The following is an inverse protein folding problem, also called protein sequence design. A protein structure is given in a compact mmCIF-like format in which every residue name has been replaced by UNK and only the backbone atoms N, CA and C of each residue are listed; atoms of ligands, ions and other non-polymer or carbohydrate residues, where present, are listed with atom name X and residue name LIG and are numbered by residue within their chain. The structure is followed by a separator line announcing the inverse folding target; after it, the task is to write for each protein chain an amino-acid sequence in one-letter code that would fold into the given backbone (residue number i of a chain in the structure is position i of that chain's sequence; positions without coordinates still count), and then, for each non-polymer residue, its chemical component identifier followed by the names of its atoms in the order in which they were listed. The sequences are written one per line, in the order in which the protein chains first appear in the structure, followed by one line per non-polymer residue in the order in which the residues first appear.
data_IF_761862885644
#
_entry.id   IF_761862885644
#
_cell.length_a   1.000
_cell.length_b   1.000
_cell.length_c   1.000
_cell.angle_alpha   90.00
_cell.angle_beta   90.00
_cell.angle_gamma   90.00
#
_symmetry.space_group_name_H-M   'P 1'
#
loop_
_entity.id
_entity.type
_entity.pdbx_description
1 polymer ?
#
# COMPACT_ATOMS: atom_id res chain seq x y z
N UNK A 1 63.99 -25.20 8.81
CA UNK A 1 63.17 -24.56 9.14
C UNK A 1 62.02 -24.47 7.94
N UNK A 2 61.39 -25.41 7.42
CA UNK A 2 60.02 -25.66 8.45
C UNK A 2 58.94 -24.23 8.79
N UNK A 3 57.62 -23.78 8.66
CA UNK A 3 56.56 -22.97 8.99
C UNK A 3 56.56 -21.73 8.35
N UNK A 4 56.45 -21.34 7.37
CA UNK A 4 55.67 -19.66 7.19
C UNK A 4 54.95 -19.84 5.89
N UNK A 5 54.24 -21.03 5.12
CA UNK A 5 54.13 -20.71 3.81
C UNK A 5 51.92 -20.93 3.79
N UNK A 6 51.51 -21.83 5.71
CA UNK A 6 50.21 -22.30 5.38
C UNK A 6 49.33 -21.26 5.41
N UNK A 7 50.26 -19.84 6.11
CA UNK A 7 48.71 -18.81 6.65
C UNK A 7 48.22 -17.60 5.24
N UNK A 8 49.30 -18.03 3.90
CA UNK A 8 48.96 -16.71 3.51
C UNK A 8 48.27 -17.00 2.05
N UNK A 9 47.61 -19.02 1.93
CA UNK A 9 46.28 -19.33 0.89
C UNK A 9 45.17 -19.28 1.94
N UNK A 10 44.65 -18.99 3.42
CA UNK A 10 43.37 -19.43 3.71
C UNK A 10 42.66 -17.54 3.64
N UNK A 11 43.61 -16.79 3.25
CA UNK A 11 43.32 -15.37 3.42
C UNK A 11 42.61 -14.87 1.96
N UNK A 12 43.28 -15.61 0.69
CA UNK A 12 42.47 -15.14 -0.53
C UNK A 12 41.31 -16.13 -0.99
N UNK A 13 40.63 -17.11 -0.46
CA UNK A 13 39.58 -17.56 -0.74
C UNK A 13 38.40 -16.83 0.19
N UNK A 14 38.56 -16.26 1.37
CA UNK A 14 37.08 -15.22 1.98
C UNK A 14 37.05 -14.06 0.90
N UNK A 15 38.41 -13.31 0.38
CA UNK A 15 37.69 -12.06 -0.18
C UNK A 15 37.45 -12.11 -1.66
N UNK A 16 37.06 -12.90 -1.72
CA UNK A 16 35.66 -13.42 -3.14
C UNK A 16 34.37 -13.81 -3.49
N UNK A 17 33.80 -13.74 -1.96
CA UNK A 17 32.54 -13.76 -1.67
C UNK A 17 31.85 -12.48 -2.02
N UNK A 18 32.57 -11.40 -2.02
CA UNK A 18 32.02 -10.25 -1.19
C UNK A 18 31.66 -9.02 -2.50
N UNK A 19 32.03 -9.73 -3.60
CA UNK A 19 31.67 -8.68 -4.80
C UNK A 19 30.20 -8.84 -5.36
N UNK A 20 29.59 -9.61 -5.27
CA UNK A 20 28.37 -10.69 -5.79
C UNK A 20 27.27 -10.47 -5.61
N UNK A 21 27.04 -8.80 -5.29
CA UNK A 21 25.66 -8.16 -4.92
C UNK A 21 25.08 -9.04 -5.59
N UNK A 22 24.18 -10.11 -5.36
CA UNK A 22 22.95 -10.90 -6.11
C UNK A 22 21.57 -9.48 -6.64
N UNK A 23 21.83 -8.96 -8.31
CA UNK A 23 20.78 -8.01 -8.27
C UNK A 23 19.58 -8.34 -8.01
N UNK A 24 18.77 -7.65 -7.18
CA UNK A 24 17.51 -8.24 -6.40
C UNK A 24 16.66 -8.64 -8.07
N UNK A 25 16.08 -9.31 -7.82
CA UNK A 25 15.55 -9.88 -9.01
C UNK A 25 14.40 -8.56 -9.63
N UNK A 26 14.81 -7.91 -11.12
CA UNK A 26 14.44 -6.66 -11.49
C UNK A 26 13.19 -7.34 -11.62
N UNK A 27 12.01 -6.85 -11.26
CA UNK A 27 10.17 -7.64 -10.99
C UNK A 27 10.36 -6.99 -13.14
N UNK A 28 10.29 -7.53 -13.91
CA UNK A 28 9.91 -7.68 -14.99
C UNK A 28 8.88 -7.45 -15.98
N UNK A 29 9.17 -5.76 -15.77
CA UNK A 29 7.81 -4.90 -16.63
C UNK A 29 7.59 -5.54 -17.80
N UNK A 30 7.20 -6.78 -17.34
CA UNK A 30 6.26 -6.64 -18.95
C UNK A 30 5.27 -6.45 -18.58
N UNK A 31 4.44 -5.31 -18.96
CA UNK A 31 3.03 -5.08 -18.60
C UNK A 31 1.78 -5.56 -17.79
N UNK A 32 2.43 -5.16 -16.65
CA UNK A 32 1.72 -6.36 -15.49
C UNK A 32 0.45 -5.67 -15.78
N UNK A 33 -0.73 -7.04 -15.91
CA UNK A 33 -1.88 -6.46 -15.71
C UNK A 33 -2.70 -6.45 -14.06
N UNK A 34 -2.52 -5.05 -14.17
CA UNK A 34 -2.74 -4.10 -12.40
C UNK A 34 -4.22 -4.83 -12.29
N UNK A 35 -4.33 -5.14 -10.57
CA UNK A 35 -5.72 -5.13 -10.02
C UNK A 35 -6.86 -4.35 -10.68
N UNK A 36 -6.65 -3.27 -11.01
CA UNK A 36 -8.41 -2.61 -11.76
C UNK A 36 -8.13 -3.35 -13.30
N UNK A 37 -7.20 -3.01 -13.63
CA UNK A 37 -7.36 -3.37 -15.03
C UNK A 37 -7.62 -4.99 -15.28
N UNK A 38 -7.25 -5.80 -14.22
CA UNK A 38 -8.06 -7.55 -14.35
C UNK A 38 -9.32 -7.21 -14.14
N UNK A 39 -10.24 -6.08 -13.31
CA UNK A 39 -11.04 -6.50 -12.56
C UNK A 39 -12.08 -5.81 -13.26
N UNK A 40 -11.22 -4.63 -13.40
CA UNK A 40 -12.71 -3.51 -14.09
C UNK A 40 -13.54 -2.98 -12.71
N UNK A 41 -14.59 -2.55 -13.10
CA UNK A 41 -15.67 -2.09 -12.24
C UNK A 41 -16.64 -3.23 -11.74
N UNK A 42 -16.21 -3.10 -10.15
CA UNK A 42 -16.81 -3.76 -9.07
C UNK A 42 -18.28 -3.45 -9.17
N UNK A 43 -19.04 -4.66 -8.87
CA UNK A 43 -20.39 -4.88 -8.29
C UNK A 43 -20.86 -5.59 -6.75
N UNK A 44 -22.07 -5.83 -6.84
CA UNK A 44 -22.22 -6.80 -5.87
C UNK A 44 -23.65 -7.93 -6.53
N UNK A 45 -23.39 -8.68 -6.71
CA UNK A 45 -23.82 -9.99 -6.96
C UNK A 45 -24.92 -11.19 -5.71
N UNK A 46 -26.12 -10.66 -5.07
CA UNK A 46 -26.32 -11.61 -3.94
C UNK A 46 -25.51 -10.65 -2.45
N UNK A 47 -24.90 -11.97 -2.10
CA UNK A 47 -23.91 -11.50 -1.10
C UNK A 47 -22.50 -11.19 -1.29
N UNK A 48 -22.33 -11.37 -2.92
CA UNK A 48 -20.77 -11.33 -3.59
C UNK A 48 -20.40 -10.60 -4.15
N UNK A 49 -19.02 -9.85 -4.09
CA UNK A 49 -18.69 -9.09 -4.50
C UNK A 49 -17.88 -9.36 -5.71
N UNK A 50 -17.59 -8.91 -6.88
CA UNK A 50 -18.06 -9.56 -8.41
C UNK A 50 -17.07 -8.48 -9.39
N UNK A 51 -16.44 -8.79 -10.12
CA UNK A 51 -15.55 -8.27 -10.62
C UNK A 51 -16.47 -7.40 -12.61
N UNK A 52 -16.09 -7.20 -13.14
CA UNK A 52 -16.64 -6.46 -14.32
C UNK A 52 -17.54 -7.78 -15.51
N UNK A 53 -16.89 -9.16 -15.39
CA UNK A 53 -16.81 -9.87 -16.36
C UNK A 53 -18.12 -10.85 -15.26
N UNK A 54 -18.42 -10.19 -14.41
CA UNK A 54 -19.60 -10.86 -13.41
C UNK A 54 -18.44 -12.52 -12.85
N UNK A 55 -16.93 -12.30 -12.46
CA UNK A 55 -16.39 -13.51 -11.88
C UNK A 55 -16.35 -12.94 -10.41
N UNK A 56 -16.43 -14.03 -9.82
CA UNK A 56 -16.10 -13.36 -8.18
C UNK A 56 -14.78 -13.23 -7.27
N UNK A 57 -14.67 -11.67 -7.27
CA UNK A 57 -13.59 -11.32 -6.57
C UNK A 57 -13.19 -11.46 -4.99
N UNK A 58 -11.83 -11.46 -4.64
CA UNK A 58 -11.32 -11.05 -3.23
C UNK A 58 -10.35 -9.85 -3.36
N UNK A 59 -10.52 -8.82 -2.62
CA UNK A 59 -9.75 -8.32 -2.22
C UNK A 59 -8.84 -7.82 -1.28
N UNK A 60 -7.53 -7.80 -0.82
CA UNK A 60 -6.76 -8.26 -0.06
C UNK A 60 -5.97 -7.16 -0.34
N UNK A 61 -5.61 -6.38 1.11
CA UNK A 61 -4.68 -5.26 1.45
C UNK A 61 -4.37 -5.08 2.89
N UNK A 62 -4.34 -3.81 3.20
CA UNK A 62 -3.95 -2.78 4.37
C UNK A 62 -4.85 -1.89 4.43
N UNK A 63 -4.70 -1.39 6.11
CA UNK A 63 -5.57 0.21 6.02
C UNK A 63 -3.80 0.56 6.00
N UNK A 64 -4.34 2.36 6.03
CA UNK A 64 -3.50 2.82 6.88
C UNK A 64 -3.68 3.47 7.93
N UNK A 65 -3.23 3.45 9.24
CA UNK A 65 -3.43 4.13 10.75
C UNK A 65 -4.09 5.60 9.90
N UNK A 66 -4.36 6.36 11.28
CA UNK A 66 -4.97 7.61 11.51
C UNK A 66 -3.83 8.34 10.67
N UNK A 67 -4.07 9.14 9.19
CA UNK A 67 -3.02 9.79 8.17
C UNK A 67 -2.99 11.27 8.77
N UNK A 68 -3.67 11.84 9.93
CA UNK A 68 -3.22 12.81 10.80
C UNK A 68 -1.71 12.63 11.64
N UNK A 69 -1.69 11.31 11.82
CA UNK A 69 -0.45 10.85 12.80
C UNK A 69 0.81 10.18 11.65
N UNK A 70 0.60 9.29 10.94
CA UNK A 70 0.99 8.51 10.34
C UNK A 70 1.32 8.88 8.57
N UNK A 71 0.12 9.78 8.11
CA UNK A 71 0.11 10.07 6.81
C UNK A 71 1.25 9.56 5.92
N UNK A 72 2.97 10.11 5.90
CA UNK A 72 3.48 9.84 5.57
C UNK A 72 4.21 8.69 5.42
N UNK A 73 4.07 7.92 5.85
CA UNK A 73 3.84 6.37 5.03
C UNK A 73 2.86 6.17 3.82
N UNK A 74 1.68 6.96 4.02
CA UNK A 74 0.99 7.17 2.56
C UNK A 74 1.37 7.93 1.54
N UNK A 75 2.08 7.43 0.28
CA UNK A 75 2.77 7.92 -0.68
C UNK A 75 2.20 7.06 -1.55
N UNK A 76 2.90 7.34 -2.93
CA UNK A 76 2.98 6.62 -4.55
C UNK A 76 3.93 5.40 -4.20
N UNK A 77 5.25 5.80 -3.32
CA UNK A 77 6.09 5.05 -3.59
C UNK A 77 5.97 3.52 -2.87
N UNK A 78 5.47 3.61 -1.68
CA UNK A 78 4.82 2.96 -0.34
C UNK A 78 3.83 1.95 -0.96
N UNK A 79 2.60 2.69 -1.72
CA UNK A 79 1.82 1.87 -2.33
C UNK A 79 1.88 0.88 -3.42
N UNK A 80 3.07 1.24 -4.38
CA UNK A 80 4.09 0.90 -5.33
C UNK A 80 4.60 -0.68 -4.76
N UNK A 81 5.06 -0.26 -3.49
CA UNK A 81 5.72 -1.43 -2.69
C UNK A 81 4.88 -2.23 -2.36
N UNK A 82 3.67 -2.16 -1.48
CA UNK A 82 3.17 -2.78 -1.24
C UNK A 82 2.56 -3.65 -2.28
N UNK A 83 1.79 -3.08 -3.75
CA UNK A 83 1.48 -3.62 -4.70
C UNK A 83 2.63 -4.47 -5.30
N UNK A 84 3.76 -4.32 -5.29
CA UNK A 84 4.47 -4.95 -6.41
C UNK A 84 5.57 -6.39 -5.05
N UNK A 85 5.32 -6.29 -3.79
CA UNK A 85 6.40 -6.86 -3.14
C UNK A 85 5.02 -7.84 -2.13
N UNK A 86 4.08 -6.86 -1.74
CA UNK A 86 3.23 -7.97 -0.83
C UNK A 86 1.77 -8.39 -1.78
N UNK A 87 1.33 -7.70 -2.44
CA UNK A 87 0.39 -8.17 -3.92
C UNK A 87 -0.59 -7.91 -3.52
N UNK A 88 -0.71 -6.37 -2.90
CA UNK A 88 -2.23 -5.82 -2.09
C UNK A 88 -2.96 -5.56 -3.33
N UNK A 89 -4.04 -5.47 -3.69
CA UNK A 89 -5.20 -5.42 -4.62
C UNK A 89 -6.35 -4.12 -3.96
N UNK A 90 -6.03 -3.70 -2.85
CA UNK A 90 -6.19 -2.39 -2.22
C UNK A 90 -5.83 -1.83 -1.00
N UNK A 91 -6.62 -0.73 -0.84
CA UNK A 91 -5.52 0.36 0.38
C UNK A 91 -6.65 1.03 0.81
N UNK A 92 -6.71 0.81 2.15
CA UNK A 92 -7.88 1.59 2.77
C UNK A 92 -7.08 2.79 3.42
N UNK A 93 -7.62 4.07 3.16
CA UNK A 93 -7.04 5.04 3.61
C UNK A 93 -8.16 5.93 4.68
N UNK A 94 -7.26 5.90 6.07
CA UNK A 94 -8.17 5.92 7.13
C UNK A 94 -8.22 7.29 7.83
N UNK A 95 -8.70 7.90 7.46
CA UNK A 95 -9.10 9.47 7.60
C UNK A 95 -10.11 9.62 9.25
N UNK A 96 -9.35 9.59 10.33
CA UNK A 96 -10.06 9.89 11.72
C UNK A 96 -11.06 11.32 11.19
N UNK A 97 -12.12 11.13 11.89
CA UNK A 97 -13.13 12.63 11.92
C UNK A 97 -12.65 13.31 13.20
N UNK A 98 -12.74 12.45 14.43
CA UNK A 98 -12.23 13.18 15.60
C UNK A 98 -10.37 12.69 15.58
N UNK A 99 -10.06 12.92 17.24
CA UNK A 99 -8.60 12.49 17.45
C UNK A 99 -7.63 13.79 17.09
N UNK A 100 -8.31 15.18 16.41
CA UNK A 100 -7.33 15.55 15.65
C UNK A 100 -7.38 15.67 14.35
N UNK A 101 -8.27 14.68 13.71
CA UNK A 101 -8.60 14.16 12.50
C UNK A 101 -9.07 15.14 11.64
N UNK A 102 -10.18 14.82 10.59
CA UNK A 102 -11.02 16.06 9.32
C UNK A 102 -11.61 16.89 10.23
N UNK A 103 -12.50 17.00 11.51
CA UNK A 103 -13.23 17.73 11.92
C UNK A 103 -12.17 18.71 12.46
N UNK A 104 -11.17 19.19 13.68
CA UNK A 104 -9.99 19.49 13.74
C UNK A 104 -9.60 19.96 12.37
N UNK A 105 -8.96 19.28 11.63
CA UNK A 105 -8.02 19.68 10.49
C UNK A 105 -8.41 19.08 9.45
N UNK A 106 -9.01 19.93 8.46
CA UNK A 106 -9.53 19.70 7.33
C UNK A 106 -8.46 19.22 6.47
N UNK A 107 -7.46 19.67 6.31
CA UNK A 107 -6.60 19.35 5.39
C UNK A 107 -5.64 17.99 4.65
N UNK A 108 -6.36 17.00 6.19
CA UNK A 108 -5.44 15.86 6.05
C UNK A 108 -6.20 15.23 4.87
N UNK A 109 -7.64 15.81 4.09
CA UNK A 109 -8.16 15.23 2.86
C UNK A 109 -7.19 15.12 1.75
N UNK A 110 -6.14 16.10 1.99
CA UNK A 110 -5.27 16.20 0.81
C UNK A 110 -4.34 14.74 0.84
N UNK A 111 -4.30 14.08 2.28
CA UNK A 111 -3.57 12.71 1.66
C UNK A 111 -3.98 11.75 1.30
N UNK A 112 -5.60 11.85 1.98
CA UNK A 112 -6.62 10.93 1.42
C UNK A 112 -6.54 11.24 -0.27
N UNK A 113 -6.54 12.58 -0.82
CA UNK A 113 -6.17 12.59 -2.55
C UNK A 113 -5.23 12.23 -3.08
N UNK A 114 -3.90 12.63 -2.43
CA UNK A 114 -2.81 11.40 -2.36
C UNK A 114 -2.99 10.39 -2.75
N UNK A 115 -3.55 9.62 -1.63
CA UNK A 115 -3.79 7.96 -2.01
C UNK A 115 -4.60 7.37 -3.01
N UNK A 116 -5.77 8.31 -3.36
CA UNK A 116 -6.43 8.02 -4.11
C UNK A 116 -5.75 8.17 -5.87
N UNK A 117 -4.78 8.98 -6.21
CA UNK A 117 -4.44 9.36 -7.06
C UNK A 117 -2.97 8.31 -7.16
N UNK A 118 -2.58 8.11 -5.81
CA UNK A 118 -1.73 6.59 -6.41
C UNK A 118 -2.11 5.53 -6.55
N UNK A 119 -3.33 5.19 -6.10
CA UNK A 119 -3.72 3.94 -5.94
C UNK A 119 -4.36 4.37 -7.72
N UNK A 120 -4.65 4.88 -8.29
CA UNK A 120 -5.20 5.09 -9.72
C UNK A 120 -4.33 5.01 -10.97
N UNK A 121 -2.98 5.48 -10.43
CA UNK A 121 -1.74 5.34 -11.09
C UNK A 121 -1.03 3.91 -10.91
N UNK A 122 -1.60 3.26 -9.98
CA UNK A 122 -0.66 1.87 -9.63
C UNK A 122 -1.84 0.91 -10.17
N UNK A 123 -2.96 1.69 -10.27
CA UNK A 123 -3.97 0.44 -11.04
C UNK A 123 -4.50 -0.40 -9.51
N UNK A 124 -4.50 0.14 -8.33
CA UNK A 124 -5.29 -0.91 -7.29
C UNK A 124 -6.85 -0.23 -7.06
N UNK A 125 -7.02 -1.23 -5.99
CA UNK A 125 -8.06 -0.61 -5.29
C UNK A 125 -7.94 0.40 -4.57
N UNK A 126 -8.30 1.57 -4.02
CA UNK A 126 -8.72 2.17 -2.84
C UNK A 126 -10.22 2.30 -2.15
N UNK A 127 -10.18 2.50 -0.52
CA UNK A 127 -10.95 2.69 0.01
C UNK A 127 -10.86 3.83 0.64
N UNK A 128 -12.04 5.05 0.81
CA UNK A 128 -11.42 6.35 1.38
C UNK A 128 -12.73 5.92 2.55
N UNK A 129 -11.75 5.89 3.95
CA UNK A 129 -12.86 5.50 5.12
C UNK A 129 -12.91 7.02 5.89
N UNK A 130 -14.36 6.82 6.17
CA UNK A 130 -14.75 8.01 6.88
C UNK A 130 -14.77 7.03 8.36
N UNK A 131 -13.50 7.59 9.15
CA UNK A 131 -12.97 6.73 10.38
C UNK A 131 -13.45 7.32 11.45
N UNK A 132 -14.89 6.95 11.79
CA UNK A 132 -15.60 7.18 13.04
C UNK A 132 -14.51 6.38 13.97
N UNK A 133 -14.96 6.92 15.40
CA UNK A 133 -14.09 5.25 16.33
C UNK A 133 -14.91 6.60 17.88
N UNK A 134 -14.29 7.53 18.00
CA UNK A 134 -14.21 8.43 19.44
C UNK A 134 -15.63 8.79 19.43
N UNK A 135 -15.57 9.24 18.27
CA UNK A 135 -17.05 10.15 18.48
C UNK A 135 -18.10 9.15 18.16
N UNK A 136 -18.29 8.07 17.93
CA UNK A 136 -19.22 6.86 18.60
C UNK A 136 -20.57 7.22 17.99
N UNK A 137 -21.20 8.19 17.34
CA UNK A 137 -22.10 8.41 16.49
C UNK A 137 -22.15 8.96 15.25
N UNK A 138 -22.62 7.95 14.18
CA UNK A 138 -22.11 8.30 13.05
C UNK A 138 -22.95 9.66 12.03
N UNK A 139 -23.92 10.33 12.70
CA UNK A 139 -25.09 11.19 12.55
C UNK A 139 -24.56 12.54 13.36
N UNK A 140 -23.43 12.30 14.22
CA UNK A 140 -22.75 13.84 14.78
C UNK A 140 -22.05 14.83 13.52
N UNK A 141 -21.48 14.17 12.99
CA UNK A 141 -20.70 15.09 12.03
C UNK A 141 -21.09 14.88 10.18
N UNK A 142 -22.57 14.22 10.19
CA UNK A 142 -22.97 14.04 8.48
C UNK A 142 -23.07 14.94 8.00
N UNK A 143 -22.93 16.27 8.11
CA UNK A 143 -22.95 17.64 7.30
C UNK A 143 -21.76 17.87 6.72
N UNK A 144 -20.75 17.59 7.70
CA UNK A 144 -19.40 17.71 7.02
C UNK A 144 -18.93 16.43 6.20
N UNK A 145 -19.46 15.38 6.70
CA UNK A 145 -19.28 13.90 5.90
C UNK A 145 -19.88 14.36 4.26
N UNK A 146 -20.78 14.85 4.04
CA UNK A 146 -21.48 15.27 2.54
C UNK A 146 -20.61 16.43 1.99
N UNK A 147 -19.69 16.92 2.62
CA UNK A 147 -18.79 18.03 2.21
C UNK A 147 -17.57 17.41 1.91
N UNK A 148 -17.19 16.67 2.21
CA UNK A 148 -15.89 15.72 2.21
C UNK A 148 -16.07 15.30 0.70
#
# INVERSE_FOLDING_TARGET
MKRSVSNFIVCLFIALLAIGGMPAPQASAVGEKTPVSINGQLSIKGTQLINQDGKAVQLKGISSHGLQWYGDFVNKDTLKWLRDDWGITVFRAAIYTADGGYIDNPSVKNKVKEAVEAAKELGIYVIIDWHILNDGNPNQNKEKAKEF
#
